data_IF_179281641606
#
_entry.id   IF_179281641606
#
_cell.length_a   1.000
_cell.length_b   1.000
_cell.length_c   1.000
_cell.angle_alpha   90.00
_cell.angle_beta   90.00
_cell.angle_gamma   90.00
#
_symmetry.space_group_name_H-M   'P 1'
#
loop_
_entity.id
_entity.type
_entity.pdbx_description
1 polymer ?
#
# COMPACT_ATOMS: atom_id res chain seq x y z
N UNK A 1 -11.10 -4.19 -12.88
CA UNK A 1 -10.04 -5.11 -12.92
C UNK A 1 -8.94 -5.04 -14.10
N UNK A 2 -7.74 -5.50 -13.73
CA UNK A 2 -6.59 -5.06 -14.44
C UNK A 2 -6.11 -6.48 -14.41
N UNK A 3 -6.07 -7.03 -15.51
CA UNK A 3 -4.72 -8.36 -15.55
C UNK A 3 -3.81 -8.08 -16.61
N UNK A 4 -2.33 -8.11 -16.14
CA UNK A 4 -0.90 -8.00 -16.31
C UNK A 4 -0.46 -9.39 -16.83
N UNK A 5 0.38 -9.98 -17.43
CA UNK A 5 1.59 -10.61 -17.55
C UNK A 5 2.82 -10.06 -17.17
N UNK A 6 3.52 -10.62 -16.51
CA UNK A 6 4.77 -9.54 -16.03
C UNK A 6 5.83 -9.97 -17.00
N UNK A 7 6.49 -9.02 -17.56
CA UNK A 7 7.57 -9.17 -18.31
C UNK A 7 8.73 -7.97 -18.41
N UNK A 8 8.56 -7.50 -16.87
CA UNK A 8 9.38 -5.95 -16.42
C UNK A 8 8.82 -5.24 -15.94
N UNK A 9 9.39 -3.96 -15.52
CA UNK A 9 8.52 -3.41 -14.41
C UNK A 9 7.80 -2.36 -15.39
N UNK A 10 6.50 -1.87 -14.97
CA UNK A 10 5.61 -1.25 -15.62
C UNK A 10 4.95 -0.50 -14.59
N UNK A 11 4.42 1.00 -14.44
CA UNK A 11 3.51 1.43 -14.36
C UNK A 11 1.93 1.30 -14.61
N UNK A 12 0.83 1.14 -13.82
CA UNK A 12 -0.44 0.92 -14.01
C UNK A 12 -1.33 1.91 -13.91
N UNK A 13 -3.08 1.51 -14.31
CA UNK A 13 -3.90 2.63 -13.78
C UNK A 13 -3.91 2.49 -12.18
N UNK A 14 -4.56 3.29 -11.71
CA UNK A 14 -4.72 3.51 -10.36
C UNK A 14 -3.55 3.07 -9.29
N UNK A 15 -2.59 3.70 -10.02
CA UNK A 15 -0.87 3.88 -9.15
C UNK A 15 -0.67 1.84 -8.96
N UNK A 16 -1.44 1.33 -9.48
CA UNK A 16 -0.54 0.24 -9.53
C UNK A 16 0.54 0.22 -10.11
N UNK A 17 2.00 -0.69 -9.75
CA UNK A 17 3.32 -0.79 -9.99
C UNK A 17 3.58 -1.85 -9.59
N UNK A 18 4.15 -2.41 -11.03
CA UNK A 18 5.51 -3.85 -10.95
C UNK A 18 6.72 -3.49 -11.15
N UNK A 19 7.56 -3.77 -9.99
CA UNK A 19 9.14 -3.97 -10.34
C UNK A 19 9.60 -5.28 -10.52
N UNK A 20 9.90 -5.50 -11.33
CA UNK A 20 10.40 -6.89 -12.19
C UNK A 20 11.20 -6.71 -13.20
N UNK A 21 12.27 -7.98 -12.86
CA UNK A 21 13.21 -8.45 -14.33
C UNK A 21 11.99 -8.89 -15.66
N UNK A 22 12.82 -8.59 -16.43
CA UNK A 22 12.30 -9.49 -17.57
C UNK A 22 12.05 -10.93 -17.88
N UNK A 23 11.61 -11.40 -18.93
CA UNK A 23 11.71 -13.02 -19.39
C UNK A 23 11.08 -13.75 -18.01
N UNK A 24 10.29 -13.30 -17.36
CA UNK A 24 9.66 -14.23 -16.72
C UNK A 24 8.33 -14.94 -16.88
N UNK A 25 8.13 -15.94 -16.44
CA UNK A 25 7.56 -17.46 -17.17
C UNK A 25 6.25 -17.44 -16.67
N UNK A 26 4.95 -16.73 -17.30
CA UNK A 26 3.62 -17.00 -16.66
C UNK A 26 3.06 -16.54 -15.17
N UNK A 27 3.97 -15.51 -14.65
CA UNK A 27 3.65 -14.58 -13.73
C UNK A 27 2.36 -14.18 -14.49
N UNK A 28 1.43 -14.06 -13.39
CA UNK A 28 0.24 -12.58 -13.73
C UNK A 28 0.05 -12.05 -12.46
N UNK A 29 -0.35 -10.89 -12.61
CA UNK A 29 -0.88 -10.00 -11.28
C UNK A 29 -2.01 -9.11 -12.02
N UNK A 30 -3.02 -9.62 -10.96
CA UNK A 30 -4.51 -9.35 -11.19
C UNK A 30 -4.82 -7.56 -9.97
N UNK A 31 -5.26 -6.65 -10.51
CA UNK A 31 -5.35 -5.57 -9.39
C UNK A 31 -6.94 -4.91 -9.89
N UNK A 32 -7.69 -5.80 -8.49
CA UNK A 32 -8.88 -5.19 -7.94
C UNK A 32 -9.23 -3.46 -7.50
N UNK A 33 -8.12 -3.75 -6.83
CA UNK A 33 -8.05 -1.91 -6.11
C UNK A 33 -6.59 -1.10 -6.75
N UNK A 34 -6.36 0.16 -5.97
CA UNK A 34 -5.65 1.02 -6.42
C UNK A 34 -4.24 0.58 -5.32
N UNK A 35 -3.13 1.62 -5.79
CA UNK A 35 -2.29 1.77 -5.58
C UNK A 35 -1.35 0.51 -5.03
N UNK A 36 -1.50 -0.55 -5.24
CA UNK A 36 -0.60 -1.67 -4.84
C UNK A 36 0.66 -2.12 -5.87
N UNK A 37 1.94 -2.41 -5.02
CA UNK A 37 2.80 -2.90 -5.47
C UNK A 37 3.15 -4.17 -5.63
N UNK A 38 4.01 -4.79 -6.94
CA UNK A 38 5.14 -5.86 -6.41
C UNK A 38 6.24 -5.73 -6.64
N UNK A 39 6.81 -6.12 -5.69
CA UNK A 39 8.41 -5.85 -6.56
C UNK A 39 9.24 -7.42 -6.42
N UNK A 40 9.62 -8.04 -7.79
CA UNK A 40 10.39 -8.88 -7.67
C UNK A 40 12.07 -8.79 -7.96
N UNK A 41 12.55 -9.51 -7.34
CA UNK A 41 14.14 -9.36 -7.16
C UNK A 41 14.68 -9.15 -8.77
N UNK A 42 15.82 -8.49 -9.02
CA UNK A 42 16.27 -9.09 -10.65
C UNK A 42 16.89 -10.14 -10.96
N UNK A 43 17.19 -10.46 -9.59
CA UNK A 43 17.76 -12.32 -9.82
C UNK A 43 16.94 -13.57 -9.96
N UNK A 44 16.01 -13.13 -9.43
CA UNK A 44 14.35 -13.92 -9.73
C UNK A 44 14.02 -14.54 -10.55
N UNK A 45 15.27 -14.54 -11.86
CA UNK A 45 14.58 -15.31 -13.04
C UNK A 45 14.30 -17.05 -13.63
N UNK A 46 13.71 -17.82 -12.17
CA UNK A 46 13.43 -18.93 -11.87
C UNK A 46 12.04 -18.80 -11.69
N UNK A 47 11.55 -17.91 -10.88
CA UNK A 47 10.46 -17.46 -10.73
C UNK A 47 9.37 -17.51 -11.98
N UNK A 48 8.38 -18.62 -11.66
CA UNK A 48 7.10 -19.21 -12.77
C UNK A 48 5.95 -19.53 -12.26
N UNK A 49 5.22 -19.66 -13.21
CA UNK A 49 3.55 -19.71 -12.36
C UNK A 49 3.27 -19.56 -11.43
N UNK A 50 3.03 -18.03 -10.88
CA UNK A 50 2.61 -17.76 -10.27
C UNK A 50 1.29 -16.27 -10.20
N UNK A 51 0.50 -16.56 -9.55
CA UNK A 51 -0.93 -15.93 -9.56
C UNK A 51 -0.94 -14.87 -8.46
N UNK A 52 -1.04 -13.73 -8.42
CA UNK A 52 -0.87 -12.29 -7.50
C UNK A 52 -2.28 -11.71 -7.78
N UNK A 53 -2.52 -11.70 -6.83
CA UNK A 53 -4.01 -10.87 -6.94
C UNK A 53 -4.57 -10.08 -5.73
N UNK A 54 -4.45 -8.63 -6.21
CA UNK A 54 -5.04 -7.33 -4.91
C UNK A 54 -6.47 -7.63 -5.34
N UNK A 55 -6.69 -7.49 -3.91
CA UNK A 55 -8.44 -7.75 -3.88
C UNK A 55 -8.87 -6.03 -3.26
N UNK A 56 -8.27 -5.62 -3.33
CA UNK A 56 -8.44 -4.25 -2.55
C UNK A 56 -7.38 -2.89 -2.64
N UNK A 57 -6.87 -2.61 -1.87
CA UNK A 57 -5.94 -1.00 -2.42
C UNK A 57 -4.64 -1.55 -1.03
N UNK A 58 -3.76 -0.91 -1.33
CA UNK A 58 -2.63 -0.75 -0.56
C UNK A 58 -2.00 -1.80 -0.22
N UNK A 59 -1.50 -2.72 -1.15
CA UNK A 59 -1.33 -4.10 -0.52
C UNK A 59 0.31 -4.06 -1.42
N UNK A 60 1.22 -4.98 -1.14
CA UNK A 60 2.59 -5.39 -1.10
C UNK A 60 2.96 -6.65 -1.23
N UNK A 61 3.56 -6.69 -2.42
CA UNK A 61 3.95 -8.36 -2.54
C UNK A 61 5.38 -8.24 -3.09
N UNK A 62 6.47 -8.66 -1.99
CA UNK A 62 8.11 -8.39 -2.27
C UNK A 62 8.49 -10.22 -2.18
N UNK A 63 8.94 -10.50 -3.12
CA UNK A 63 9.41 -11.71 -3.44
C UNK A 63 11.37 -11.52 -3.92
N UNK A 64 12.36 -12.12 -3.23
CA UNK A 64 13.43 -12.69 -3.74
C UNK A 64 13.92 -13.51 -4.89
N UNK A 65 14.66 -13.82 -4.47
CA UNK A 65 15.56 -14.84 -5.30
C UNK A 65 15.03 -16.18 -5.38
N UNK A 66 13.68 -16.50 -5.71
CA UNK A 66 13.13 -17.52 -5.44
C UNK A 66 12.40 -18.29 -6.80
N UNK A 67 11.67 -19.73 -6.47
CA UNK A 67 11.29 -20.30 -7.37
C UNK A 67 10.25 -21.29 -6.85
N UNK A 68 8.96 -20.61 -6.05
CA UNK A 68 7.51 -20.72 -6.03
C UNK A 68 6.56 -20.45 -6.90
N UNK A 69 5.59 -21.64 -7.13
CA UNK A 69 4.71 -21.43 -8.21
C UNK A 69 3.42 -21.63 -7.57
N UNK A 70 1.90 -21.04 -7.71
CA UNK A 70 0.85 -20.94 -7.20
C UNK A 70 -0.18 -19.70 -6.72
N UNK A 71 -0.91 -18.95 -5.81
CA UNK A 71 -1.18 -18.09 -5.86
C UNK A 71 -1.13 -17.09 -4.67
N UNK A 72 -1.10 -16.07 -4.77
CA UNK A 72 -1.10 -15.36 -3.51
C UNK A 72 -2.40 -14.16 -3.68
N UNK A 73 -2.88 -13.95 -2.33
CA UNK A 73 -4.23 -13.00 -2.44
C UNK A 73 -3.76 -12.35 -1.15
N UNK A 74 -4.31 -11.24 -1.77
CA UNK A 74 -3.65 -9.47 -1.08
C UNK A 74 -5.21 -9.19 -0.51
N UNK A 75 -5.21 -8.92 0.74
CA UNK A 75 -6.54 -7.71 1.14
C UNK A 75 -5.83 -6.19 1.76
N UNK A 76 -6.68 -5.95 2.16
CA UNK A 76 -6.76 -4.06 2.20
C UNK A 76 -5.36 -3.89 3.03
N UNK A 77 -4.19 -3.15 2.83
CA UNK A 77 -3.11 -2.44 3.66
C UNK A 77 -2.28 -4.20 3.92
N UNK A 78 -1.93 -4.62 3.36
CA UNK A 78 -1.81 -6.31 3.67
C UNK A 78 -1.09 -6.68 2.65
N UNK A 79 0.80 -7.32 3.86
CA UNK A 79 1.82 -7.54 2.61
C UNK A 79 2.53 -8.88 3.37
N UNK A 80 2.94 -9.42 1.95
CA UNK A 80 3.46 -10.07 1.56
C UNK A 80 5.20 -10.59 1.53
N UNK A 81 5.86 -11.17 2.31
CA UNK A 81 7.06 -10.76 1.72
C UNK A 81 7.37 -12.12 1.92
N UNK A 82 8.18 -13.04 0.75
CA UNK A 82 8.60 -14.14 0.44
C UNK A 82 10.61 -13.95 0.18
N UNK A 83 11.51 -14.46 1.01
CA UNK A 83 12.46 -14.60 0.73
C UNK A 83 13.26 -15.29 -0.41
N UNK A 84 14.67 -14.99 -0.28
CA UNK A 84 15.65 -16.16 -1.29
C UNK A 84 15.30 -17.37 -1.10
N UNK A 85 15.78 -18.27 -2.52
CA UNK A 85 15.64 -19.59 -3.00
C UNK A 85 14.75 -20.45 -2.14
N UNK A 86 13.40 -19.64 -2.08
CA UNK A 86 11.88 -20.67 -1.52
C UNK A 86 11.71 -21.28 -2.65
N UNK A 87 11.11 -22.45 -2.42
CA UNK A 87 11.12 -23.23 -3.68
C UNK A 87 9.83 -24.01 -2.98
N UNK A 88 9.00 -24.28 -4.36
CA UNK A 88 7.82 -25.47 -4.06
C UNK A 88 7.95 -26.51 -5.10
N UNK A 89 6.95 -27.91 -4.80
CA UNK A 89 7.10 -29.04 -5.69
C UNK A 89 5.22 -28.45 -6.24
N UNK A 90 4.55 -27.89 -5.78
CA UNK A 90 3.02 -27.46 -6.24
C UNK A 90 2.79 -26.50 -5.94
N UNK A 91 1.36 -25.90 -6.05
CA UNK A 91 1.29 -24.45 -6.15
C UNK A 91 0.94 -24.23 -4.83
N UNK A 92 1.76 -23.33 -4.09
CA UNK A 92 1.03 -23.03 -2.70
C UNK A 92 0.00 -21.57 -2.58
N UNK A 93 -1.02 -21.67 -1.60
CA UNK A 93 -1.90 -20.54 -1.13
C UNK A 93 -1.74 -19.80 -0.81
N UNK A 94 -1.36 -18.92 -1.14
CA UNK A 94 -1.46 -17.69 0.54
C UNK A 94 -2.42 -16.69 0.42
N UNK A 95 -3.10 -16.11 1.54
CA UNK A 95 -4.40 -15.15 1.28
C UNK A 95 -3.82 -14.44 2.81
N UNK A 96 -3.48 -13.23 2.67
CA UNK A 96 -3.35 -12.62 3.80
C UNK A 96 -4.42 -10.66 3.56
N UNK A 97 -5.12 -10.89 4.47
CA UNK A 97 -6.10 -9.83 4.77
C UNK A 97 -5.71 -9.05 5.33
N UNK A 98 -6.63 -8.03 6.19
CA UNK A 98 -7.65 -6.99 6.84
C UNK A 98 -6.19 -6.34 7.50
N UNK A 99 -5.09 -5.84 6.89
CA UNK A 99 -3.72 -5.13 6.89
C UNK A 99 -2.52 -6.10 7.97
N UNK A 100 -2.57 -7.73 7.90
CA UNK A 100 -1.79 -8.17 8.27
C UNK A 100 -0.59 -8.38 7.48
N UNK A 101 0.49 -9.30 7.94
CA UNK A 101 1.81 -9.40 6.81
C UNK A 101 1.98 -11.35 7.43
N UNK A 102 2.30 -11.69 5.91
CA UNK A 102 3.10 -12.92 5.64
C UNK A 102 4.52 -12.77 5.36
N UNK A 103 5.26 -13.52 6.29
CA UNK A 103 6.60 -13.58 6.28
C UNK A 103 7.23 -14.70 5.90
N UNK A 104 8.08 -14.99 5.13
CA UNK A 104 8.75 -16.29 4.54
C UNK A 104 10.15 -16.17 4.30
N UNK A 105 11.55 -16.31 5.00
CA UNK A 105 12.75 -16.19 5.11
C UNK A 105 13.03 -17.18 4.30
N UNK A 106 14.21 -17.25 4.27
CA UNK A 106 15.50 -17.55 2.89
C UNK A 106 14.94 -18.77 3.21
N UNK A 107 15.61 -19.84 1.81
CA UNK A 107 15.79 -21.40 1.63
C UNK A 107 14.73 -21.94 1.78
N UNK A 108 13.42 -21.63 2.45
CA UNK A 108 12.15 -22.15 2.93
C UNK A 108 11.93 -23.71 1.60
N UNK A 109 11.78 -24.57 1.64
CA UNK A 109 10.47 -25.54 1.14
C UNK A 109 9.25 -25.86 1.27
N UNK A 110 8.48 -25.45 0.41
CA UNK A 110 7.29 -26.29 0.37
C UNK A 110 6.34 -27.44 -0.27
N UNK A 111 6.22 -28.03 0.22
CA UNK A 111 5.76 -29.35 -0.63
C UNK A 111 4.58 -29.47 -1.72
N UNK A 112 3.52 -29.99 -1.45
CA UNK A 112 2.32 -30.20 -2.50
C UNK A 112 1.30 -29.58 -1.20
N UNK A 113 0.17 -28.51 -1.86
CA UNK A 113 -1.12 -28.45 -1.62
C UNK A 113 -1.07 -27.75 -0.19
N UNK A 114 -0.12 -26.78 0.24
CA UNK A 114 0.14 -25.99 0.95
C UNK A 114 -0.60 -24.79 1.58
N UNK A 115 -1.32 -24.02 2.07
CA UNK A 115 -2.01 -23.00 2.48
C UNK A 115 -1.20 -22.42 3.61
N UNK A 116 -1.31 -20.95 3.49
CA UNK A 116 -0.59 -20.04 4.57
C UNK A 116 -1.95 -18.78 4.33
N UNK A 117 -2.58 -18.77 5.69
CA UNK A 117 -3.43 -17.45 5.64
C UNK A 117 -3.86 -17.06 6.88
N UNK A 118 -4.19 -15.80 7.07
CA UNK A 118 -3.70 -14.88 8.37
C UNK A 118 -4.95 -14.88 8.44
N UNK A 119 -6.51 -15.04 8.32
CA UNK A 119 -7.78 -14.91 8.22
C UNK A 119 -8.08 -16.02 8.12
N UNK A 120 -9.66 -15.50 8.99
CA UNK A 120 -11.20 -17.05 8.62
C UNK A 120 -12.06 -16.87 7.56
N UNK A 121 -11.83 -15.72 6.38
CA UNK A 121 -12.45 -15.20 5.83
C UNK A 121 -13.94 -14.44 6.07
N UNK A 122 -14.48 -14.90 7.32
CA UNK A 122 -15.86 -14.34 7.99
C UNK A 122 -15.36 -13.45 9.40
N UNK A 123 -16.24 -12.35 9.48
CA UNK A 123 -15.82 -11.75 11.19
C UNK A 123 -16.70 -13.00 11.33
N UNK A 124 -16.38 -13.49 13.23
CA UNK A 124 -16.91 -14.21 14.19
C UNK A 124 -17.44 -13.14 15.38
N UNK A 125 -18.46 -13.13 15.57
CA UNK A 125 -19.04 -12.20 16.96
C UNK A 125 -19.37 -13.61 18.06
N UNK A 126 -19.04 -11.94 18.90
CA UNK A 126 -19.39 -13.02 20.37
C UNK A 126 -20.74 -11.97 20.42
N UNK A 127 -21.45 -13.13 21.42
CA UNK A 127 -23.07 -12.39 21.62
C UNK A 127 -23.04 -11.92 22.62
N UNK A 128 -22.55 -11.85 23.41
CA UNK A 128 -22.65 -10.98 24.80
C UNK A 128 -22.54 -9.60 24.34
N UNK A 129 -21.13 -9.43 24.31
CA UNK A 129 -20.55 -8.17 23.92
C UNK A 129 -20.89 -7.55 22.63
N UNK A 130 -21.37 -8.46 21.30
CA UNK A 130 -21.46 -7.84 20.11
C UNK A 130 -20.39 -7.60 19.36
N UNK A 131 -18.63 -7.52 20.16
CA UNK A 131 -17.56 -7.52 19.55
C UNK A 131 -17.57 -8.72 18.56
N UNK A 132 -16.95 -7.84 17.62
CA UNK A 132 -15.77 -9.23 16.76
C UNK A 132 -14.67 -9.71 17.69
N UNK A 133 -14.32 -11.55 17.27
CA UNK A 133 -13.59 -12.21 18.06
C UNK A 133 -12.33 -12.90 17.32
N UNK A 134 -12.57 -12.44 16.11
CA UNK A 134 -11.57 -13.27 14.92
C UNK A 134 -10.43 -12.30 14.15
N UNK A 135 -10.18 -11.19 14.73
CA UNK A 135 -9.11 -10.35 13.83
C UNK A 135 -7.81 -11.48 13.15
N UNK A 136 -7.73 -11.30 11.95
CA UNK A 136 -6.70 -11.53 11.46
C UNK A 136 -5.07 -11.43 11.87
N UNK A 137 -4.16 -12.20 11.86
CA UNK A 137 -2.86 -12.34 12.42
C UNK A 137 -2.12 -12.43 11.51
N UNK A 138 -0.73 -11.85 11.97
CA UNK A 138 0.47 -11.86 11.09
C UNK A 138 0.63 -13.40 10.62
N UNK A 139 1.84 -14.33 10.22
CA UNK A 139 2.75 -15.23 10.03
C UNK A 139 4.02 -14.41 9.83
N UNK A 140 4.96 -15.80 10.41
CA UNK A 140 6.11 -15.37 10.07
C UNK A 140 6.86 -16.86 10.31
N UNK A 141 7.36 -17.07 9.22
CA UNK A 141 7.99 -18.50 8.71
C UNK A 141 9.49 -18.18 9.22
N UNK A 142 10.74 -18.69 9.83
CA UNK A 142 11.65 -18.87 9.74
C UNK A 142 12.82 -19.00 8.50
N UNK A 143 13.79 -19.00 8.39
CA UNK A 143 14.75 -19.32 7.24
C UNK A 143 14.48 -21.15 8.06
N UNK A 144 15.00 -21.63 6.24
CA UNK A 144 14.71 -22.90 6.29
C UNK A 144 14.18 -23.76 6.99
N UNK A 145 12.97 -23.10 7.06
CA UNK A 145 11.58 -24.14 7.04
C UNK A 145 11.25 -24.93 6.10
N UNK A 146 10.69 -26.65 6.46
CA UNK A 146 9.81 -27.48 5.54
C UNK A 146 8.70 -27.43 5.83
N UNK A 147 7.99 -27.36 4.94
CA UNK A 147 6.60 -27.26 5.14
C UNK A 147 6.40 -28.83 3.90
N UNK A 148 6.27 -29.61 4.83
CA UNK A 148 5.14 -30.88 4.07
C UNK A 148 4.14 -30.63 3.63
N UNK A 149 3.58 -31.82 2.54
CA UNK A 149 2.69 -31.95 2.38
C UNK A 149 0.94 -31.42 2.90
N UNK A 150 0.03 -30.56 2.68
CA UNK A 150 -1.33 -30.34 2.46
C UNK A 150 -1.02 -29.84 4.24
N UNK A 151 0.04 -29.12 4.72
CA UNK A 151 0.00 -28.34 5.67
C UNK A 151 -1.14 -27.05 6.11
N UNK A 152 -1.47 -26.85 6.95
CA UNK A 152 -2.16 -25.06 6.74
C UNK A 152 -1.61 -24.46 8.09
N UNK A 153 -1.23 -23.40 7.67
CA UNK A 153 -0.19 -22.37 8.32
C UNK A 153 -1.60 -20.95 9.11
N UNK A 154 -1.76 -20.65 9.78
CA UNK A 154 -2.70 -19.94 10.46
C UNK A 154 -2.59 -18.76 10.57
N UNK A 155 -3.29 -17.75 10.82
CA UNK A 155 -2.95 -16.64 11.91
C UNK A 155 -2.48 -16.49 12.94
N UNK A 156 -1.16 -15.84 13.53
CA UNK A 156 -0.46 -15.47 14.61
C UNK A 156 0.15 -16.51 14.61
N UNK A 157 0.34 -17.42 14.09
CA UNK A 157 1.93 -18.08 13.42
C UNK A 157 3.68 -17.92 13.61
N UNK A 158 4.19 -18.08 14.32
CA UNK A 158 5.66 -18.12 14.30
C UNK A 158 6.36 -19.02 14.48
N UNK A 159 7.25 -19.77 13.47
CA UNK A 159 7.54 -20.78 13.42
C UNK A 159 9.05 -20.40 13.01
N UNK A 160 10.48 -20.62 13.65
CA UNK A 160 11.46 -20.38 13.85
C UNK A 160 12.36 -21.35 12.63
N UNK A 161 13.84 -21.25 12.67
CA UNK A 161 14.05 -21.20 11.40
C UNK A 161 14.85 -23.19 11.61
N UNK A 162 14.89 -23.82 10.58
CA UNK A 162 15.41 -25.26 10.74
C UNK A 162 14.38 -25.65 11.28
N UNK A 163 13.07 -25.53 11.18
CA UNK A 163 11.68 -26.15 11.76
C UNK A 163 10.63 -27.27 10.73
N UNK A 164 10.74 -28.60 10.81
CA UNK A 164 9.76 -29.16 10.37
C UNK A 164 8.26 -28.64 10.47
N UNK A 165 7.47 -28.31 9.29
CA UNK A 165 5.87 -28.89 9.48
C UNK A 165 5.60 -30.08 8.80
N UNK A 166 5.26 -30.87 9.63
CA UNK A 166 4.89 -32.40 9.00
C UNK A 166 3.42 -32.19 8.66
N UNK A 167 3.12 -33.61 7.61
CA UNK A 167 2.06 -33.51 7.12
C UNK A 167 0.62 -33.55 7.22
N UNK A 168 -0.40 -32.78 6.49
CA UNK A 168 -1.79 -32.58 6.94
C UNK A 168 -1.65 -31.89 8.50
N UNK A 169 -0.62 -31.30 8.84
CA UNK A 169 -0.90 -30.32 10.13
C UNK A 169 -1.75 -28.77 10.17
N UNK A 170 -2.31 -28.93 11.03
CA UNK A 170 -3.16 -27.08 11.00
C UNK A 170 -2.15 -26.59 12.19
N UNK A 171 -1.20 -25.41 11.97
CA UNK A 171 -0.22 -25.16 12.61
C UNK A 171 -0.96 -23.30 13.14
N UNK A 172 -0.88 -23.48 14.67
CA UNK A 172 -1.24 -22.04 15.32
C UNK A 172 -0.64 -22.02 16.30
N UNK A 173 0.31 -20.67 16.55
CA UNK A 173 1.61 -20.56 17.97
C UNK A 173 2.65 -20.21 17.57
N UNK A 174 3.27 -20.19 18.49
CA UNK A 174 4.92 -19.72 18.59
C UNK A 174 5.56 -21.17 18.39
N UNK A 175 6.62 -21.56 17.71
CA UNK A 175 7.21 -22.99 17.24
C UNK A 175 8.91 -22.53 17.63
N UNK A 176 9.85 -22.95 18.27
CA UNK A 176 11.16 -22.57 18.06
C UNK A 176 11.87 -23.21 17.05
N UNK A 177 12.73 -22.80 17.11
CA UNK A 177 14.56 -23.59 15.76
C UNK A 177 13.97 -25.08 16.06
N UNK A 178 14.46 -25.33 14.82
CA UNK A 178 15.13 -27.29 14.63
C UNK A 178 13.82 -27.90 15.00
N UNK A 179 12.88 -27.76 15.43
CA UNK A 179 11.82 -28.33 16.06
C UNK A 179 10.64 -29.11 15.00
N UNK A 180 10.31 -30.35 15.30
CA UNK A 180 9.48 -31.14 14.59
C UNK A 180 8.39 -30.48 15.01
N UNK A 181 6.82 -29.80 14.44
CA UNK A 181 5.57 -29.08 14.46
C UNK A 181 4.51 -30.09 13.79
N UNK A 182 3.71 -31.05 14.22
CA UNK A 182 3.11 -31.84 13.36
C UNK A 182 1.49 -32.29 14.26
N UNK A 183 0.03 -32.49 13.55
CA UNK A 183 -0.49 -32.56 14.15
C UNK A 183 -1.91 -31.63 14.10
N UNK A 184 -3.28 -31.88 14.54
CA UNK A 184 -4.72 -30.98 14.61
C UNK A 184 -4.81 -30.70 15.94
N UNK A 185 -4.38 -29.43 16.86
CA UNK A 185 -3.58 -28.73 16.55
C UNK A 185 -1.95 -29.23 16.58
N UNK A 186 -1.75 -28.66 16.10
CA UNK A 186 -0.30 -28.82 16.18
C UNK A 186 1.03 -28.67 17.35
N UNK A 187 1.55 -29.64 17.52
CA UNK A 187 2.79 -29.66 18.48
C UNK A 187 4.05 -29.63 18.48
N UNK A 188 4.87 -29.67 19.14
CA UNK A 188 6.36 -30.16 18.98
C UNK A 188 6.15 -31.72 19.22
N UNK A 189 6.66 -32.45 18.34
CA UNK A 189 6.65 -34.07 17.98
C UNK A 189 8.46 -34.07 18.84
N UNK A 190 9.40 -33.25 18.43
CA UNK A 190 10.63 -33.65 18.14
C UNK A 190 11.86 -32.06 18.11
N UNK A 191 12.66 -31.96 19.22
CA UNK A 191 13.58 -30.95 19.06
C UNK A 191 14.98 -31.47 18.35
N UNK A 192 15.85 -30.39 18.30
CA UNK A 192 17.24 -30.55 18.26
C UNK A 192 17.51 -31.43 16.89
N UNK A 193 16.40 -31.06 16.11
CA UNK A 193 16.66 -32.08 14.78
C UNK A 193 17.35 -31.07 13.73
N UNK A 194 17.50 -31.22 12.43
CA UNK A 194 17.74 -30.59 11.27
C UNK A 194 17.25 -31.67 9.97
N UNK A 195 17.28 -30.99 9.14
CA UNK A 195 16.45 -31.39 7.55
C UNK A 195 17.46 -30.95 6.66
N UNK A 196 17.21 -31.34 5.11
CA UNK A 196 18.48 -31.22 3.69
C UNK A 196 17.61 -31.22 2.66
N UNK A 197 18.03 -30.93 1.59
CA UNK A 197 16.91 -30.86 0.44
C UNK A 197 17.51 -31.94 -0.58
N UNK A 198 18.40 -32.57 -0.69
CA UNK A 198 18.47 -33.80 -1.79
C UNK A 198 17.47 -34.77 -1.40
N UNK A 199 17.14 -35.12 -2.77
CA UNK A 199 15.71 -36.01 -2.67
C UNK A 199 16.56 -36.98 -2.30
N UNK A 200 15.99 -38.38 -0.99
CA UNK A 200 16.13 -39.80 -0.92
C UNK A 200 15.85 -40.66 -2.17
N UNK A 201 14.66 -40.14 -3.17
CA UNK A 201 14.47 -41.26 -3.92
C UNK A 201 15.19 -41.23 -5.55
N UNK A 202 16.51 -39.84 -5.26
CA UNK A 202 17.32 -39.88 -6.40
C UNK A 202 19.11 -39.93 -5.48
N UNK A 203 19.21 -40.50 -4.29
CA UNK A 203 20.29 -40.72 -3.81
C UNK A 203 20.92 -41.91 -4.61
N UNK A 204 22.33 -41.95 -4.81
CA UNK A 204 22.86 -43.51 -5.19
C UNK A 204 22.96 -44.16 -3.73
N UNK A 205 23.36 -43.22 -2.73
CA UNK A 205 24.00 -44.11 -1.40
C UNK A 205 23.04 -43.57 -0.38
N UNK A 206 22.95 -44.57 0.83
CA UNK A 206 22.19 -44.03 1.89
C UNK A 206 22.77 -43.13 2.68
N UNK A 207 21.91 -41.87 3.06
CA UNK A 207 22.05 -41.25 4.27
C UNK A 207 22.23 -41.77 5.51
N UNK A 208 23.27 -42.12 5.89
CA UNK A 208 23.62 -42.54 7.23
C UNK A 208 24.15 -42.38 8.07
N UNK A 209 24.57 -40.65 8.31
CA UNK A 209 24.88 -40.04 9.12
C UNK A 209 25.17 -38.47 8.57
N UNK A 210 25.28 -37.67 9.28
CA UNK A 210 25.55 -35.83 8.67
C UNK A 210 26.78 -35.75 7.92
N UNK A 211 27.35 -36.23 7.69
CA UNK A 211 28.75 -36.79 6.85
C UNK A 211 28.33 -36.51 5.37
N UNK A 212 27.23 -36.36 4.64
CA UNK A 212 26.71 -36.32 3.57
C UNK A 212 26.44 -34.53 3.32
N UNK A 213 26.38 -33.70 5.14
CA UNK A 213 25.98 -32.53 4.96
C UNK A 213 26.77 -31.32 4.43
N UNK A 214 26.87 -30.69 3.45
CA UNK A 214 27.81 -29.94 2.90
C UNK A 214 27.70 -28.22 3.89
N UNK A 215 26.71 -27.99 4.33
CA UNK A 215 26.91 -27.27 4.87
C UNK A 215 25.61 -27.27 6.25
N UNK A 216 26.06 -26.48 7.60
CA UNK A 216 25.55 -26.63 8.58
C UNK A 216 24.75 -25.63 9.22
N UNK A 217 24.98 -23.95 8.76
CA UNK A 217 24.34 -22.76 8.64
C UNK A 217 22.97 -22.95 10.11
N UNK A 218 22.28 -23.85 9.49
CA UNK A 218 20.78 -24.00 10.03
C UNK A 218 20.54 -25.01 10.89
N UNK A 219 21.90 -25.94 11.75
CA UNK A 219 21.98 -26.68 12.63
C UNK A 219 22.21 -26.20 13.93
N UNK A 220 21.26 -25.74 14.58
CA UNK A 220 21.50 -25.23 16.22
C UNK A 220 20.48 -26.65 17.09
N UNK A 221 20.93 -26.36 18.57
CA UNK A 221 19.87 -26.59 18.77
C UNK A 221 18.54 -25.79 19.46
N UNK A 222 17.62 -26.80 19.83
CA UNK A 222 16.63 -25.85 19.62
C UNK A 222 16.50 -24.61 21.55
N UNK A 223 16.76 -23.86 20.84
CA UNK A 223 16.28 -22.38 21.97
C UNK A 223 14.59 -22.32 21.86
N UNK A 224 14.01 -22.18 23.07
CA UNK A 224 12.95 -21.68 23.06
C UNK A 224 12.09 -20.65 22.98
N UNK A 225 13.33 -19.89 23.49
CA UNK A 225 12.85 -18.40 23.09
C UNK A 225 14.41 -17.79 22.69
N UNK A 226 14.14 -17.30 20.87
CA UNK A 226 15.14 -16.76 20.48
C UNK A 226 14.70 -16.06 19.41
N UNK A 227 15.14 -14.77 18.73
CA UNK A 227 14.54 -14.16 17.60
C UNK A 227 14.33 -14.80 16.24
N UNK A 228 13.10 -14.84 15.63
CA UNK A 228 13.19 -15.38 14.47
C UNK A 228 14.37 -14.94 13.31
N UNK A 229 14.91 -16.19 12.77
CA UNK A 229 16.19 -15.96 12.20
C UNK A 229 15.50 -15.75 10.42
N UNK A 230 15.29 -14.83 9.74
CA UNK A 230 15.00 -14.97 8.46
C UNK A 230 15.35 -15.25 7.10
N UNK A 231 17.28 -14.77 7.81
CA UNK A 231 18.09 -15.31 6.45
C UNK A 231 18.31 -13.61 5.67
N UNK A 232 19.49 -13.60 5.29
CA UNK A 232 19.76 -12.19 4.33
C UNK A 232 18.82 -11.27 3.29
N UNK A 233 18.49 -12.44 2.55
CA UNK A 233 17.41 -12.19 1.84
C UNK A 233 16.00 -11.41 2.12
N UNK A 234 15.54 -11.93 2.82
CA UNK A 234 14.16 -12.07 3.64
C UNK A 234 14.31 -10.94 4.33
N UNK A 235 15.48 -10.21 4.76
CA UNK A 235 15.71 -9.31 6.01
C UNK A 235 15.99 -7.86 4.89
N UNK A 236 17.12 -8.29 4.12
CA UNK A 236 16.75 -7.09 3.42
C UNK A 236 15.74 -6.22 2.43
N UNK A 237 14.53 -7.20 1.94
CA UNK A 237 13.37 -6.79 1.29
C UNK A 237 12.86 -6.36 2.36
N UNK A 238 12.63 -6.90 3.73
CA UNK A 238 12.02 -5.95 5.13
C UNK A 238 12.31 -4.53 5.32
N UNK A 239 14.12 -4.41 5.17
CA UNK A 239 14.88 -3.34 5.81
C UNK A 239 14.34 -2.05 4.79
N UNK A 240 14.35 -2.55 3.48
CA UNK A 240 13.97 -1.76 2.09
C UNK A 240 12.45 -1.52 2.11
N UNK A 241 11.74 -1.98 2.25
CA UNK A 241 9.86 -1.71 2.70
C UNK A 241 9.54 -0.36 2.52
N UNK A 242 10.00 0.43 2.78
CA UNK A 242 9.91 1.78 3.00
C UNK A 242 10.63 3.08 1.74
N UNK A 243 12.09 2.07 1.16
CA UNK A 243 12.08 2.25 -0.45
C UNK A 243 11.33 2.31 -1.37
N UNK A 244 9.89 1.83 -1.21
CA UNK A 244 8.93 1.21 -2.01
C UNK A 244 7.98 1.98 -1.95
N UNK A 245 7.78 3.73 -1.54
CA UNK A 245 6.73 4.08 -1.05
C UNK A 245 5.57 3.94 -1.89
N UNK A 246 4.46 3.31 -0.88
CA UNK A 246 3.02 3.70 -1.64
C UNK A 246 2.90 5.06 -1.79
N UNK A 247 2.43 5.24 -2.94
CA UNK A 247 1.95 6.62 -3.14
C UNK A 247 0.84 7.22 -2.68
N UNK A 248 0.86 7.84 -1.48
CA UNK A 248 -0.52 8.61 -1.32
C UNK A 248 -1.23 9.30 -2.10
N UNK A 249 -2.25 7.68 -2.78
CA UNK A 249 -3.38 8.24 -3.76
C UNK A 249 -4.37 9.21 -2.94
N UNK A 250 -4.64 10.67 -3.42
CA UNK A 250 -5.78 11.28 -2.87
C UNK A 250 -5.38 12.29 -1.51
N UNK A 251 -4.14 12.96 -1.76
CA UNK A 251 -4.05 14.37 -1.27
C UNK A 251 -4.67 15.24 -2.15
N UNK A 252 -4.99 16.84 -1.37
CA UNK A 252 -5.52 17.81 -1.78
C UNK A 252 -4.27 18.59 -2.36
N UNK A 253 -4.29 18.71 -3.40
CA UNK A 253 -3.13 19.88 -3.63
C UNK A 253 -4.00 21.59 -4.30
N UNK A 254 -3.16 22.54 -3.60
CA UNK A 254 -3.73 23.94 -3.67
C UNK A 254 -2.34 24.70 -4.12
N UNK A 255 -2.40 25.62 -5.15
CA UNK A 255 -1.81 26.86 -5.44
C UNK A 255 -2.30 27.84 -6.01
N UNK A 256 -2.03 29.07 -5.19
CA UNK A 256 -2.61 30.49 -5.58
C UNK A 256 -1.96 30.81 -7.16
N UNK A 257 -2.32 31.75 -8.19
CA UNK A 257 -1.55 31.92 -9.20
C UNK A 257 -1.53 33.66 -8.42
N UNK A 258 -2.77 34.31 -8.50
CA UNK A 258 -2.97 35.61 -7.85
C UNK A 258 -4.45 35.27 -7.65
N UNK A 259 -4.28 36.50 -6.49
CA UNK A 259 -5.80 36.85 -6.03
C UNK A 259 -5.75 38.62 -5.92
N UNK A 260 -6.58 39.41 -6.75
CA UNK A 260 -6.30 40.74 -6.30
C UNK A 260 -7.61 41.50 -6.01
N UNK A 261 -8.26 42.56 -5.43
CA UNK A 261 -9.09 43.00 -5.11
C UNK A 261 -9.16 44.43 -6.18
N UNK A 262 -9.81 44.94 -6.73
CA UNK A 262 -9.86 46.11 -7.35
C UNK A 262 -11.28 46.84 -7.82
N UNK A 263 -11.73 48.15 -6.91
CA UNK A 263 -12.93 48.93 -6.52
C UNK A 263 -14.08 47.26 -6.63
N UNK A 264 -13.96 47.34 -5.38
CA UNK A 264 -14.84 45.97 -4.96
C UNK A 264 -15.26 44.56 -5.44
N UNK A 265 -14.38 44.64 -6.71
CA UNK A 265 -14.26 43.23 -7.21
C UNK A 265 -13.32 42.35 -6.94
N UNK A 266 -13.53 41.35 -6.15
CA UNK A 266 -12.43 40.07 -5.98
C UNK A 266 -12.20 38.82 -6.89
N UNK A 267 -11.28 39.36 -7.51
CA UNK A 267 -10.71 38.15 -8.78
C UNK A 267 -9.41 36.96 -7.87
N UNK A 268 -9.75 35.84 -8.29
CA UNK A 268 -8.99 34.95 -7.91
C UNK A 268 -8.55 34.07 -8.61
N UNK A 269 -7.25 33.45 -9.17
CA UNK A 269 -6.69 32.11 -9.80
C UNK A 269 -5.95 31.05 -9.44
N UNK A 270 -5.86 30.33 -9.20
CA UNK A 270 -5.11 28.96 -8.98
C UNK A 270 -5.73 27.88 -9.68
N UNK A 271 -4.81 26.53 -8.72
CA UNK A 271 -5.38 25.30 -9.33
C UNK A 271 -5.34 24.82 -7.98
N UNK A 272 -6.69 23.85 -7.79
CA UNK A 272 -6.63 22.87 -6.52
C UNK A 272 -7.51 21.49 -7.14
N UNK A 273 -7.05 20.06 -6.91
CA UNK A 273 -7.11 18.90 -7.37
C UNK A 273 -6.79 17.70 -6.24
N UNK A 274 -7.23 16.44 -6.58
CA UNK A 274 -6.62 15.87 -5.58
C UNK A 274 -5.87 14.80 -6.62
N UNK A 275 -5.05 14.56 -5.95
CA UNK A 275 -3.81 13.75 -6.54
C UNK A 275 -4.01 12.54 -6.71
N UNK A 276 -4.40 11.83 -7.86
CA UNK A 276 -4.71 10.46 -8.24
C UNK A 276 -5.71 10.27 -8.82
N UNK A 277 -6.51 11.96 -8.53
CA UNK A 277 -8.03 11.87 -9.17
C UNK A 277 -7.64 12.60 -10.61
N UNK A 278 -7.77 12.04 -11.47
CA UNK A 278 -8.42 12.62 -12.85
C UNK A 278 -8.95 13.72 -13.23
N UNK A 279 -8.26 15.05 -13.99
CA UNK A 279 -9.62 16.43 -14.03
C UNK A 279 -9.44 16.19 -15.92
N UNK A 280 -10.33 15.11 -16.35
CA UNK A 280 -10.54 15.55 -17.85
C UNK A 280 -11.13 16.54 -18.27
N UNK A 281 -12.71 16.34 -17.89
CA UNK A 281 -14.07 17.09 -17.86
C UNK A 281 -14.03 18.72 -17.37
N UNK A 282 -14.94 19.60 -17.76
CA UNK A 282 -15.81 20.55 -17.29
C UNK A 282 -16.63 20.30 -16.52
N UNK A 283 -17.38 18.27 -16.54
CA UNK A 283 -18.68 18.62 -15.78
C UNK A 283 -18.18 17.74 -14.01
N UNK A 284 -19.31 17.86 -13.31
CA UNK A 284 -19.74 17.95 -12.40
C UNK A 284 -18.59 17.28 -11.26
N UNK A 285 -17.79 16.59 -11.42
CA UNK A 285 -16.67 15.84 -10.61
C UNK A 285 -15.80 16.51 -9.90
N UNK A 286 -15.32 17.87 -10.12
CA UNK A 286 -14.71 18.98 -9.54
C UNK A 286 -15.73 20.20 -9.78
N UNK A 287 -15.66 20.92 -8.62
CA UNK A 287 -16.60 22.04 -8.57
C UNK A 287 -15.69 23.01 -6.85
N UNK A 288 -15.33 24.23 -7.46
CA UNK A 288 -15.17 25.18 -6.77
C UNK A 288 -15.67 26.30 -6.05
N UNK A 289 -15.84 26.90 -5.12
CA UNK A 289 -16.86 28.01 -5.01
C UNK A 289 -15.45 28.75 -3.92
N UNK A 290 -15.86 30.21 -3.59
CA UNK A 290 -15.10 30.70 -3.30
C UNK A 290 -16.57 31.34 -1.93
N UNK A 291 -15.72 31.16 -0.18
CA UNK A 291 -16.61 31.02 0.26
C UNK A 291 -15.93 31.85 1.21
N UNK A 292 -16.76 33.09 1.73
CA UNK A 292 -16.46 33.83 2.76
C UNK A 292 -17.36 33.60 3.88
N UNK A 293 -16.63 33.71 5.01
CA UNK A 293 -17.65 33.50 6.35
C UNK A 293 -17.21 34.37 7.86
N UNK A 294 -18.43 34.70 8.63
CA UNK A 294 -18.23 35.15 9.80
C UNK A 294 -18.35 34.28 10.85
N UNK A 295 -18.86 34.49 12.07
CA UNK A 295 -19.59 33.59 13.06
C UNK A 295 -21.08 33.77 12.49
N UNK A 296 -21.40 34.29 12.11
CA UNK A 296 -22.77 34.76 11.80
C UNK A 296 -23.13 34.22 10.46
N UNK A 297 -22.74 34.88 9.46
CA UNK A 297 -22.97 34.50 8.15
C UNK A 297 -21.99 33.76 7.25
N UNK A 298 -22.35 33.24 6.12
CA UNK A 298 -21.88 32.33 5.29
C UNK A 298 -22.15 32.64 3.83
N UNK A 299 -21.40 33.72 2.64
CA UNK A 299 -20.63 33.65 1.26
C UNK A 299 -20.20 33.00 0.88
N UNK A 300 -21.72 31.88 -0.42
CA UNK A 300 -20.84 31.38 -1.13
C UNK A 300 -21.03 32.00 -2.47
N UNK A 301 -19.81 31.66 -3.58
CA UNK A 301 -19.73 32.19 -4.98
C UNK A 301 -19.20 30.91 -5.37
N UNK A 302 -19.85 30.47 -6.82
CA UNK A 302 -19.25 29.78 -7.39
C UNK A 302 -18.17 30.41 -8.04
N UNK A 303 -17.18 29.45 -8.75
CA UNK A 303 -15.85 29.77 -9.32
C UNK A 303 -16.10 29.06 -10.34
N UNK A 304 -15.74 29.74 -11.71
CA UNK A 304 -15.45 28.98 -12.91
C UNK A 304 -14.11 27.74 -13.07
N UNK A 305 -13.73 27.48 -14.36
CA UNK A 305 -12.65 26.18 -14.27
C UNK A 305 -11.90 27.07 -15.84
N UNK A 306 -10.87 26.36 -15.30
CA UNK A 306 -9.87 26.86 -16.53
C UNK A 306 -8.63 25.88 -17.13
N UNK A 307 -7.91 25.79 -18.42
CA UNK A 307 -7.49 24.82 -18.45
C UNK A 307 -6.10 25.26 -18.29
N UNK A 308 -5.12 24.31 -17.35
CA UNK A 308 -3.66 24.52 -16.96
C UNK A 308 -2.99 23.65 -17.48
N UNK A 309 -2.03 23.57 -18.64
CA UNK A 309 -1.57 22.28 -19.40
C UNK A 309 0.15 22.36 -18.67
N UNK A 310 0.30 22.77 -18.10
CA UNK A 310 1.71 22.90 -16.85
C UNK A 310 1.20 22.16 -15.77
N UNK A 311 0.02 22.01 -15.08
CA UNK A 311 -0.18 21.17 -13.92
C UNK A 311 0.31 20.18 -13.71
N UNK A 312 0.01 19.64 -14.70
CA UNK A 312 0.28 18.20 -14.66
C UNK A 312 1.59 17.87 -14.56
N UNK A 313 2.48 18.04 -15.55
CA UNK A 313 4.36 18.64 -15.37
C UNK A 313 4.63 18.89 -13.57
N UNK A 314 3.94 19.63 -13.05
CA UNK A 314 4.30 20.28 -12.22
C UNK A 314 3.92 19.64 -10.91
N UNK A 315 2.67 18.59 -10.87
CA UNK A 315 2.21 17.71 -9.66
C UNK A 315 2.96 16.53 -9.91
N UNK A 316 3.36 15.91 -10.94
CA UNK A 316 3.60 14.87 -11.64
C UNK A 316 4.80 13.83 -10.63
N UNK A 317 4.13 13.07 -10.02
CA UNK A 317 4.78 12.03 -9.58
C UNK A 317 4.95 10.58 -9.93
N UNK A 318 4.65 10.06 -11.26
CA UNK A 318 5.41 9.08 -12.22
C UNK A 318 4.08 8.76 -12.52
N UNK A 319 3.42 9.13 -12.12
CA UNK A 319 1.96 9.04 -13.20
C UNK A 319 1.08 9.37 -14.23
N UNK A 320 0.71 8.75 -15.18
CA UNK A 320 0.35 8.88 -16.91
C UNK A 320 -0.92 9.91 -16.22
N UNK A 321 -1.27 11.14 -15.23
CA UNK A 321 -2.64 11.08 -15.07
C UNK A 321 -2.82 12.79 -15.32
N UNK A 322 -3.82 13.33 -16.29
CA UNK A 322 -4.27 14.53 -15.87
C UNK A 322 -4.54 15.30 -15.35
N UNK A 323 -4.00 16.46 -15.04
CA UNK A 323 -4.67 17.23 -14.04
C UNK A 323 -5.06 18.54 -14.73
N UNK A 324 -4.83 18.93 -16.29
CA UNK A 324 -5.05 20.08 -16.84
C UNK A 324 -6.68 21.02 -16.69
N UNK A 325 -7.53 20.72 -16.24
CA UNK A 325 -8.33 20.89 -15.97
C UNK A 325 -9.06 21.59 -14.41
N UNK A 326 -7.81 21.33 -13.52
CA UNK A 326 -8.16 21.57 -12.30
C UNK A 326 -7.58 23.00 -11.63
N UNK A 327 -7.72 23.89 -12.75
CA UNK A 327 -7.37 25.52 -12.65
C UNK A 327 -8.55 26.09 -12.50
N UNK A 328 -9.00 26.85 -11.19
CA UNK A 328 -10.53 27.91 -11.08
C UNK A 328 -10.05 29.26 -11.07
N UNK A 329 -10.91 29.75 -11.43
CA UNK A 329 -10.99 31.70 -11.69
C UNK A 329 -12.03 32.03 -10.81
N UNK A 330 -12.37 33.24 -10.84
CA UNK A 330 -13.38 33.87 -10.76
C UNK A 330 -13.89 33.69 -12.12
N UNK A 331 -15.70 33.23 -12.29
CA UNK A 331 -16.99 33.11 -13.34
C UNK A 331 -16.70 33.97 -14.18
N UNK A 332 -16.16 33.15 -15.15
CA UNK A 332 -15.92 34.17 -16.44
C UNK A 332 -14.63 35.23 -16.53
N UNK A 333 -13.90 35.03 -15.53
CA UNK A 333 -13.04 36.26 -15.04
C UNK A 333 -13.72 37.95 -14.81
N UNK A 334 -14.90 37.67 -14.41
CA UNK A 334 -15.66 38.65 -14.49
C UNK A 334 -15.51 39.63 -12.81
N UNK A 335 -14.78 39.06 -11.89
CA UNK A 335 -14.24 38.78 -10.67
C UNK A 335 -15.99 38.96 -10.16
N UNK A 336 -15.71 38.79 -8.64
CA UNK A 336 -17.22 38.93 -7.68
C UNK A 336 -17.26 40.15 -7.08
N UNK A 337 -18.15 40.62 -6.89
CA UNK A 337 -18.85 41.97 -6.39
C UNK A 337 -19.08 41.51 -4.87
N UNK A 338 -18.33 42.35 -4.45
CA UNK A 338 -18.08 42.37 -2.80
C UNK A 338 -19.05 43.22 -2.18
N UNK A 339 -19.01 44.68 -2.91
CA UNK A 339 -20.23 45.70 -2.26
C UNK A 339 -21.41 45.18 -1.52
N UNK A 340 -21.72 44.30 -2.08
CA UNK A 340 -23.23 44.20 -1.83
C UNK A 340 -22.84 43.35 -0.04
N UNK A 341 -21.80 42.78 0.58
CA UNK A 341 -21.68 42.04 1.82
C UNK A 341 -21.27 43.31 2.55
N UNK A 342 -21.72 43.12 3.90
CA UNK A 342 -21.53 43.79 5.12
C UNK A 342 -19.95 44.00 5.51
N UNK A 343 -19.55 44.85 6.12
CA UNK A 343 -18.74 45.41 7.05
C UNK A 343 -18.08 44.25 8.00
N UNK A 344 -16.97 43.60 8.38
CA UNK A 344 -16.67 42.70 8.93
C UNK A 344 -15.68 41.81 8.87
N UNK A 345 -15.03 40.95 9.53
CA UNK A 345 -14.04 39.89 9.73
C UNK A 345 -14.37 38.70 8.67
N UNK A 346 -14.03 38.51 7.46
CA UNK A 346 -14.38 36.92 6.97
C UNK A 346 -13.30 36.41 6.98
N UNK A 347 -13.70 34.64 6.93
CA UNK A 347 -12.41 33.97 6.67
C UNK A 347 -12.79 33.53 5.07
N UNK A 348 -11.76 33.57 4.90
CA UNK A 348 -11.51 33.40 3.14
C UNK A 348 -11.25 31.94 2.93
N UNK A 349 -12.26 31.13 1.71
CA UNK A 349 -12.00 29.77 1.83
C UNK A 349 -12.39 29.28 0.39
N UNK A 350 -11.05 28.98 -0.27
CA UNK A 350 -11.57 28.39 -1.72
C UNK A 350 -11.81 26.94 -1.74
N UNK A 351 -13.39 25.90 -1.37
CA UNK A 351 -13.77 24.68 -1.29
C UNK A 351 -13.37 24.40 -2.60
N UNK A 352 -12.52 22.87 -2.81
CA UNK A 352 -13.02 21.94 -3.43
C UNK A 352 -13.99 20.81 -3.42
N UNK A 353 -14.91 20.63 -4.04
CA UNK A 353 -15.46 19.78 -3.90
C UNK A 353 -15.10 18.46 -5.22
N UNK A 354 -14.79 17.19 -5.06
CA UNK A 354 -14.34 16.05 -5.14
C UNK A 354 -15.01 14.67 -5.18
N UNK A 355 -15.58 14.10 -6.35
CA UNK A 355 -16.22 12.82 -5.93
C UNK A 355 -17.30 12.93 -5.03
N UNK A 356 -18.07 14.44 -4.07
CA UNK A 356 -18.56 14.23 -3.50
C UNK A 356 -17.93 14.58 -1.60
N UNK A 357 -16.82 14.68 -1.79
CA UNK A 357 -16.07 15.15 -0.42
C UNK A 357 -15.38 16.85 -0.41
N UNK A 358 -15.45 17.03 0.31
CA UNK A 358 -15.61 18.72 -0.09
C UNK A 358 -13.73 19.20 1.11
N UNK A 359 -13.40 19.58 0.43
CA UNK A 359 -11.85 19.94 0.84
C UNK A 359 -11.77 21.55 1.34
N UNK A 360 -11.49 22.39 1.82
CA UNK A 360 -11.02 23.82 2.04
C UNK A 360 -9.42 24.41 2.45
N UNK A 361 -9.61 25.38 1.08
CA UNK A 361 -8.19 26.19 1.44
C UNK A 361 -8.03 27.30 1.58
N UNK A 362 -7.18 27.55 2.41
CA UNK A 362 -7.08 29.20 2.86
C UNK A 362 -6.24 29.99 1.89
N UNK A 363 -6.61 30.93 0.67
CA UNK A 363 -5.68 31.35 -0.09
C UNK A 363 -4.43 32.44 0.56
N UNK A 364 -5.25 32.83 1.47
CA UNK A 364 -4.34 34.13 2.12
C UNK A 364 -3.11 32.90 2.63
N UNK A 365 -3.11 31.91 3.00
CA UNK A 365 -1.75 31.15 3.62
C UNK A 365 -0.67 30.99 2.26
N UNK A 366 -1.24 31.18 0.98
CA UNK A 366 -0.41 31.19 -0.12
C UNK A 366 0.58 32.43 -0.70
N UNK A 367 0.04 33.69 0.11
CA UNK A 367 0.44 35.00 -0.06
C UNK A 367 1.92 35.49 1.07
N UNK A 368 2.54 35.78 0.58
CA UNK A 368 3.46 36.91 1.15
C UNK A 368 3.12 37.90 1.67
N UNK A 369 3.56 38.79 2.81
CA UNK A 369 3.41 40.46 3.17
C UNK A 369 3.52 41.00 2.45
N UNK A 370 3.85 41.10 1.42
CA UNK A 370 3.97 42.37 0.16
C UNK A 370 2.74 42.26 -0.48
N UNK A 371 2.79 40.94 -0.95
CA UNK A 371 1.39 40.21 -1.71
C UNK A 371 0.22 40.66 -0.76
N UNK A 372 0.23 40.41 0.34
CA UNK A 372 -1.36 40.39 1.32
C UNK A 372 -1.04 42.20 0.94
N UNK A 373 -0.59 43.21 1.50
CA UNK A 373 -0.46 44.26 1.13
C UNK A 373 -1.11 45.05 -0.35
N UNK A 374 0.07 44.46 -1.62
CA UNK A 374 -0.53 44.81 -2.46
C UNK A 374 -1.74 44.70 -2.93
N UNK A 375 -2.74 43.49 -2.03
CA UNK A 375 -4.18 43.52 -2.60
C UNK A 375 -4.80 43.96 -1.33
N UNK A 376 -4.55 44.99 -0.55
CA UNK A 376 -5.51 45.79 0.29
C UNK A 376 -5.69 47.05 -0.39
N UNK A 377 -6.92 47.46 -0.27
CA UNK A 377 -7.70 48.63 -0.74
C UNK A 377 -8.14 49.10 0.54
N UNK A 378 -8.60 50.35 0.24
CA UNK A 378 -9.07 51.59 1.40
C UNK A 378 -10.00 50.87 2.34
N UNK A 379 -10.82 49.89 1.43
CA UNK A 379 -11.84 48.93 1.64
C UNK A 379 -11.77 47.91 2.31
N UNK A 380 -11.06 47.16 1.80
CA UNK A 380 -10.56 45.62 2.04
C UNK A 380 -9.17 45.51 2.28
N UNK A 381 -8.48 45.31 3.67
CA UNK A 381 -7.91 44.70 4.19
C UNK A 381 -7.55 43.16 4.77
N UNK A 382 -6.04 42.80 4.68
CA UNK A 382 -5.74 41.37 4.93
C UNK A 382 -5.00 41.67 6.87
N UNK A 383 -5.97 41.39 7.42
CA UNK A 383 -5.36 40.84 8.71
C UNK A 383 -5.48 39.28 9.64
N UNK A 384 -4.26 38.70 9.96
CA UNK A 384 -4.33 37.43 10.99
C UNK A 384 -4.85 36.63 10.06
N UNK A 385 -4.91 36.35 8.42
CA UNK A 385 -5.11 35.80 7.77
C UNK A 385 -6.72 35.46 7.70
N UNK A 386 -7.81 36.84 7.71
CA UNK A 386 -8.96 37.22 7.58
C UNK A 386 -8.42 38.33 6.58
N UNK A 387 -9.87 38.38 5.68
CA UNK A 387 -10.61 39.46 4.68
C UNK A 387 -11.08 40.68 5.56
N UNK A 388 -11.14 41.40 5.78
CA UNK A 388 -11.44 42.56 6.74
C UNK A 388 -12.17 43.58 5.70
N UNK A 389 -13.53 43.63 5.52
CA UNK A 389 -13.99 44.60 4.63
C UNK A 389 -14.52 45.58 5.56
N UNK A 390 -14.15 46.57 5.33
CA UNK A 390 -15.07 47.92 5.84
C UNK A 390 -15.42 48.83 4.55
N UNK A 391 -16.83 48.67 4.71
CA UNK A 391 -17.58 49.72 3.38
C UNK A 391 -17.88 51.07 3.89
#
# INVERSE_FOLDING_TARGET
>A
MEEVLVDGSVNLKYDNRIIAPSGLINIKVRFYGKNNLVVISPHAKKLKNLTIEFTTDDGIVLIGDSNLFGTIRVGYKSKVIIGDKVTSTSPVYFTCAETTQITIGDDCMFATNNQIRTDDAHAIYDIESGNRINYSKNITIGAHVWVSYNAVIFGGTEINMGSIVGYSSFVKGKFPNNSIIIGSPAKISKKNISWERPNVLWAREEFKDSSSIKDKIYWDKTKLKSPIFLGDGCSYLLSNIESYPILDTDKPYFSLDFICLNAGLLFIRGNALMTGVECYDYNQAYKYSLILKTSDDEYVFNLGKMSDPFITKKVFDGRHISYNKSKFTTLKNEGINLNGIPSGDYKISVKMVVNGDEYYFNPLDYLNEAQKRDISEPSFKIKDGYLILSL
#
